data_IF_694243879100
#
_entry.id   IF_694243879100
#
_cell.length_a   1.000
_cell.length_b   1.000
_cell.length_c   1.000
_cell.angle_alpha   90.00
_cell.angle_beta   90.00
_cell.angle_gamma   90.00
#
_symmetry.space_group_name_H-M   'P 1'
#
loop_
_entity.id
_entity.type
_entity.pdbx_description
1 polymer ?
#
# COMPACT_ATOMS: atom_id res chain seq x y z
N UNK A 1 15.41 -14.58 2.01
CA UNK A 1 15.35 -13.48 3.14
C UNK A 1 15.16 -12.12 2.52
N UNK A 2 14.03 -11.03 2.10
CA UNK A 2 14.41 -10.13 1.33
C UNK A 2 14.64 -9.40 2.70
N UNK A 3 14.91 -9.10 3.52
CA UNK A 3 14.90 -8.73 4.75
C UNK A 3 16.28 -8.71 5.36
N UNK A 4 17.87 -7.74 5.58
CA UNK A 4 18.72 -8.17 6.20
C UNK A 4 19.01 -8.01 7.54
N UNK A 5 18.11 -6.71 8.35
CA UNK A 5 18.45 -6.81 9.99
C UNK A 5 16.88 -5.98 9.93
N UNK A 6 16.43 -6.40 11.01
CA UNK A 6 15.06 -5.69 11.88
C UNK A 6 15.70 -5.62 13.03
N UNK A 7 15.51 -4.41 13.76
CA UNK A 7 15.42 -3.98 15.26
C UNK A 7 14.07 -3.75 15.64
N UNK A 8 13.48 -4.07 16.80
CA UNK A 8 12.04 -3.86 17.19
C UNK A 8 12.01 -2.49 17.86
N UNK A 9 10.95 -2.08 17.47
CA UNK A 9 10.11 -0.83 17.83
C UNK A 9 9.71 -1.36 19.00
N UNK A 10 10.53 -0.40 20.43
CA UNK A 10 9.03 -0.61 21.35
C UNK A 10 9.29 0.84 21.87
N UNK A 11 8.34 1.83 22.51
CA UNK A 11 6.51 1.34 21.65
C UNK A 11 6.73 1.24 20.03
N UNK A 12 5.98 0.45 19.38
CA UNK A 12 5.49 0.68 18.59
C UNK A 12 5.26 2.07 17.87
N UNK A 13 5.86 2.25 16.54
CA UNK A 13 5.83 3.76 15.84
C UNK A 13 4.75 4.01 15.00
N UNK A 14 3.91 5.13 15.54
CA UNK A 14 2.84 5.30 14.16
C UNK A 14 3.22 5.92 13.02
N UNK A 15 2.52 5.56 11.49
CA UNK A 15 2.97 6.06 10.47
C UNK A 15 1.60 6.08 9.66
N UNK A 16 1.65 7.67 8.95
CA UNK A 16 0.61 7.82 8.43
C UNK A 16 0.41 7.45 6.74
N UNK A 17 -0.70 7.10 6.43
CA UNK A 17 -0.73 6.51 4.83
C UNK A 17 -0.96 7.37 4.00
N UNK A 18 -1.36 8.83 4.59
CA UNK A 18 -1.98 9.65 3.49
C UNK A 18 -3.41 10.29 3.43
N UNK A 19 -4.48 9.22 3.69
CA UNK A 19 -5.73 9.36 3.71
C UNK A 19 -6.22 9.68 5.24
N UNK A 20 -5.53 10.16 5.80
CA UNK A 20 -5.85 10.46 7.72
C UNK A 20 -5.48 9.23 8.13
N UNK A 21 -5.71 7.87 7.26
CA UNK A 21 -5.56 6.36 8.27
C UNK A 21 -3.72 6.14 8.65
N UNK A 22 -3.78 5.69 9.75
CA UNK A 22 -2.29 5.53 10.73
C UNK A 22 -2.42 4.01 11.03
N UNK A 23 -1.21 3.61 10.87
CA UNK A 23 -0.97 2.06 11.07
C UNK A 23 0.64 2.29 12.19
N UNK A 24 0.88 1.39 13.20
CA UNK A 24 1.56 1.06 14.03
C UNK A 24 2.56 0.43 13.15
N UNK A 25 4.16 0.73 12.74
CA UNK A 25 5.49 0.17 12.80
C UNK A 25 5.78 -0.45 13.74
N UNK A 26 6.78 -1.83 13.96
CA UNK A 26 6.85 -2.69 14.75
C UNK A 26 8.36 -2.99 14.90
N UNK A 27 8.92 -2.53 13.24
CA UNK A 27 9.79 -2.65 13.18
C UNK A 27 10.89 -1.91 12.58
N UNK A 28 12.02 -1.63 12.50
CA UNK A 28 13.04 -0.35 11.83
C UNK A 28 14.06 -1.29 10.90
N UNK A 29 14.76 -1.80 9.72
CA UNK A 29 15.57 -1.89 9.37
C UNK A 29 16.30 -1.62 7.85
N UNK A 30 17.03 -2.47 7.27
CA UNK A 30 17.43 -2.91 6.07
C UNK A 30 16.88 -3.67 5.34
N UNK A 31 16.57 -3.34 3.85
CA UNK A 31 16.13 -4.46 2.93
C UNK A 31 17.06 -3.73 1.68
N UNK A 32 17.13 -4.80 0.93
CA UNK A 32 18.02 -5.19 0.03
C UNK A 32 16.87 -5.43 -1.23
N UNK A 33 16.40 -4.57 -2.73
CA UNK A 33 15.89 -4.61 -3.61
C UNK A 33 17.06 -5.23 -4.37
N UNK A 34 16.59 -6.37 -5.23
CA UNK A 34 16.82 -6.22 -6.67
C UNK A 34 16.02 -5.79 -7.47
N UNK A 35 16.46 -5.43 -8.73
CA UNK A 35 15.89 -5.15 -10.30
C UNK A 35 17.23 -5.31 -11.04
N UNK A 36 16.19 -6.07 -12.10
CA UNK A 36 16.79 -6.66 -13.30
C UNK A 36 16.29 -5.87 -13.91
N UNK A 37 17.08 -5.10 -15.00
CA UNK A 37 16.62 -3.95 -16.34
C UNK A 37 17.51 -4.46 -17.22
N UNK A 38 17.19 -4.91 -18.22
CA UNK A 38 17.80 -5.02 -19.71
C UNK A 38 19.05 -6.13 -19.20
N UNK A 39 19.06 -7.23 -19.00
CA UNK A 39 19.56 -8.23 -18.28
C UNK A 39 20.39 -8.07 -16.69
N UNK A 40 20.72 -6.69 -16.97
CA UNK A 40 21.72 -5.76 -15.83
C UNK A 40 21.07 -6.37 -14.49
N UNK A 41 21.39 -6.96 -13.42
CA UNK A 41 21.45 -6.57 -12.04
C UNK A 41 21.45 -5.90 -11.58
N UNK A 42 20.82 -4.74 -10.30
CA UNK A 42 20.88 -3.70 -9.51
C UNK A 42 20.17 -4.32 -8.30
N UNK A 43 21.14 -3.48 -7.51
CA UNK A 43 20.97 -3.61 -5.75
C UNK A 43 20.81 -2.35 -5.30
N UNK A 44 19.84 -2.36 -4.54
CA UNK A 44 19.17 -1.11 -3.68
C UNK A 44 19.24 -1.30 -2.32
N UNK A 45 19.94 -0.81 -1.84
CA UNK A 45 19.78 -0.66 -0.27
C UNK A 45 18.75 0.76 0.17
N UNK A 46 17.95 0.04 1.41
CA UNK A 46 17.45 0.68 1.72
C UNK A 46 17.53 0.78 2.92
N UNK A 47 17.50 2.20 3.96
CA UNK A 47 17.92 1.16 5.19
C UNK A 47 16.80 2.81 6.00
N UNK A 48 16.32 2.49 7.07
CA UNK A 48 15.61 3.06 8.06
C UNK A 48 14.00 2.75 7.48
N UNK A 49 13.63 1.33 6.87
CA UNK A 49 13.31 0.63 6.48
C UNK A 49 11.47 0.11 7.35
N UNK A 50 10.58 0.87 7.83
CA UNK A 50 9.71 0.74 9.05
C UNK A 50 8.85 -0.44 8.07
N UNK A 51 8.98 -1.43 9.29
CA UNK A 51 7.54 -2.76 8.89
C UNK A 51 6.72 -2.79 9.84
N UNK A 52 5.69 -2.78 9.13
CA UNK A 52 3.92 -3.08 9.81
C UNK A 52 3.68 -4.88 9.29
N UNK A 53 2.84 -5.16 10.22
CA UNK A 53 2.51 -6.66 10.27
C UNK A 53 1.91 -6.94 9.24
N UNK A 54 0.56 -6.40 9.23
CA UNK A 54 -0.94 -6.28 8.84
C UNK A 54 -1.08 -4.96 7.85
N UNK A 55 -1.27 -4.82 6.25
CA UNK A 55 -2.05 -3.77 5.82
C UNK A 55 -2.53 -4.73 5.03
N UNK A 56 -4.17 -3.92 4.31
CA UNK A 56 -4.95 -4.31 3.30
C UNK A 56 -5.22 -3.22 2.11
N UNK A 57 -4.05 -3.58 1.06
CA UNK A 57 -4.39 -2.77 0.31
C UNK A 57 -5.31 -2.86 -1.15
N UNK A 58 -6.52 -2.15 -1.30
CA UNK A 58 -7.05 -2.68 -2.32
C UNK A 58 -6.76 -1.46 -4.08
N UNK A 59 -5.70 -2.10 -4.66
CA UNK A 59 -5.42 -1.47 -5.97
C UNK A 59 -6.72 -1.33 -6.74
N UNK A 60 -6.88 -0.05 -7.26
CA UNK A 60 -7.92 -0.01 -7.96
C UNK A 60 -7.62 0.59 -9.27
N UNK A 61 -7.96 0.14 -10.43
CA UNK A 61 -7.14 0.68 -12.02
C UNK A 61 -8.17 1.73 -12.48
N UNK A 62 -7.49 3.17 -12.02
CA UNK A 62 -8.23 4.10 -12.84
C UNK A 62 -8.86 4.30 -14.40
N UNK A 63 -7.87 3.47 -15.08
CA UNK A 63 -8.53 3.72 -16.46
C UNK A 63 -9.07 2.46 -16.71
N UNK A 64 -9.11 0.82 -15.89
CA UNK A 64 -9.65 -0.04 -16.26
C UNK A 64 -11.34 0.18 -15.98
N UNK A 65 -11.70 1.30 -14.47
CA UNK A 65 -13.05 2.07 -13.88
C UNK A 65 -13.17 2.76 -15.54
N UNK A 66 -12.40 3.48 -16.03
CA UNK A 66 -12.88 4.82 -17.31
C UNK A 66 -13.50 3.94 -18.45
N UNK A 67 -12.57 2.97 -18.86
CA UNK A 67 -12.57 2.13 -19.87
C UNK A 67 -14.28 0.96 -19.66
N UNK A 68 -14.67 0.67 -19.17
CA UNK A 68 -16.20 0.01 -18.29
C UNK A 68 -17.10 1.28 -17.72
N UNK A 69 -16.86 2.75 -18.24
CA UNK A 69 -17.34 3.33 -17.55
C UNK A 69 -18.27 3.67 -16.41
N UNK A 70 -17.32 3.11 -15.18
CA UNK A 70 -17.35 2.80 -13.51
C UNK A 70 -16.46 4.12 -13.14
N UNK A 71 -16.74 4.39 -12.00
CA UNK A 71 -16.26 5.44 -11.12
C UNK A 71 -16.22 4.92 -10.06
N UNK A 72 -15.23 5.75 -9.10
CA UNK A 72 -15.71 6.23 -7.72
C UNK A 72 -16.27 7.01 -7.50
N UNK A 73 -17.03 6.45 -6.01
CA UNK A 73 -17.56 7.86 -5.15
C UNK A 73 -16.70 7.80 -4.12
N UNK A 74 -16.79 9.27 -3.08
CA UNK A 74 -16.06 9.40 -2.11
C UNK A 74 -15.80 8.17 -1.02
N UNK A 75 -14.45 8.20 -0.52
CA UNK A 75 -13.92 7.57 -0.07
C UNK A 75 -14.46 7.68 1.41
N UNK A 76 -14.80 7.20 2.02
CA UNK A 76 -15.22 7.40 3.31
C UNK A 76 -14.85 7.10 4.18
N UNK A 77 -14.14 6.87 5.00
CA UNK A 77 -13.86 6.04 6.66
C UNK A 77 -12.83 4.83 6.32
N UNK A 78 -13.41 3.80 5.30
CA UNK A 78 -13.14 2.76 4.93
C UNK A 78 -13.78 2.32 3.70
N UNK A 79 -14.60 2.74 3.54
CA UNK A 79 -15.37 2.48 2.11
C UNK A 79 -15.04 2.63 0.43
N UNK A 80 -15.04 2.44 -0.27
CA UNK A 80 -14.42 2.34 -1.85
C UNK A 80 -16.14 1.77 -2.68
N UNK A 81 -17.09 3.04 -3.20
CA UNK A 81 -17.98 2.29 -3.99
C UNK A 81 -17.51 2.63 -5.15
N UNK A 82 -17.21 1.60 -6.11
CA UNK A 82 -17.63 1.61 -7.48
C UNK A 82 -18.70 1.49 -8.35
N UNK A 83 -19.40 2.73 -8.93
CA UNK A 83 -20.56 2.79 -9.66
C UNK A 83 -20.67 3.14 -11.01
N UNK A 84 -21.66 2.73 -11.71
CA UNK A 84 -22.13 3.10 -12.70
C UNK A 84 -23.56 4.34 -12.93
N UNK A 85 -22.49 5.24 -13.12
CA UNK A 85 -23.67 6.48 -12.92
C UNK A 85 -24.17 6.26 -11.34
N UNK A 86 -25.21 6.63 -10.96
CA UNK A 86 -25.65 6.68 -9.50
C UNK A 86 -26.00 5.10 -8.47
N UNK A 87 -25.50 3.97 -9.71
CA UNK A 87 -25.70 3.03 -9.06
C UNK A 87 -24.47 1.84 -8.40
N UNK A 88 -24.48 1.68 -7.73
CA UNK A 88 -23.26 1.03 -6.61
C UNK A 88 -23.04 -0.20 -7.27
N UNK A 89 -22.26 -1.04 -8.14
CA UNK A 89 -21.34 -2.08 -8.56
C UNK A 89 -20.83 -2.70 -7.59
N UNK A 90 -19.66 -2.28 -6.92
CA UNK A 90 -18.59 -3.17 -5.95
C UNK A 90 -19.00 -2.20 -4.71
N UNK A 91 -18.47 -2.52 -3.82
CA UNK A 91 -18.42 -1.79 -2.47
C UNK A 91 -16.89 -2.90 -2.26
N UNK A 92 -15.80 -1.56 -2.42
CA UNK A 92 -14.87 -1.98 -1.38
C UNK A 92 -14.52 -1.98 -0.01
N UNK A 93 -14.22 -2.90 1.34
CA UNK A 93 -14.13 -2.24 2.60
C UNK A 93 -12.86 -2.67 3.00
N UNK A 94 -12.17 -2.19 3.61
CA UNK A 94 -11.06 -2.49 4.89
C UNK A 94 -11.52 -2.89 5.72
#
# INVERSE_FOLDING_TARGET
>A
SWFWTYSLLVPPCPVPFGDNSTTSAIRIGTVMLFSTISRKKYEIILTNVLLTLEFQISLISINCLSTTGLSTDKIHSSMCYVQKGRTPVLIGTH
#
